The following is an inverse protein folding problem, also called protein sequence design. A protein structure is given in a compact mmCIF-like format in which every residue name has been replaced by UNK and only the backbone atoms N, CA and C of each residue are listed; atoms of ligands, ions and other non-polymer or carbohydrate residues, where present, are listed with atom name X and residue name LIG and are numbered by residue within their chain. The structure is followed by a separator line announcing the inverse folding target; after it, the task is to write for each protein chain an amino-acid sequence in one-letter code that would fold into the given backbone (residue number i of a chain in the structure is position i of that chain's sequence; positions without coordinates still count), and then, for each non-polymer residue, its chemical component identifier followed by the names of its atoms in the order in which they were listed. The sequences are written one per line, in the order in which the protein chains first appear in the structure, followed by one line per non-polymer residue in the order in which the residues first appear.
data_IF_906627751516
#
_entry.id   IF_906627751516
#
_cell.length_a   1.000
_cell.length_b   1.000
_cell.length_c   1.000
_cell.angle_alpha   90.00
_cell.angle_beta   90.00
_cell.angle_gamma   90.00
#
_symmetry.space_group_name_H-M   'P 1'
#
loop_
_entity.id
_entity.type
_entity.pdbx_description
1 polymer ?
#
# COMPACT_ATOMS: atom_id res chain seq x y z
N UNK A 1 -11.39 -12.59 -10.07
CA UNK A 1 -9.93 -12.53 -9.73
C UNK A 1 -9.51 -11.37 -9.74
N UNK A 2 -9.39 -10.69 -8.18
CA UNK A 2 -9.16 -9.57 -8.42
C UNK A 2 -7.19 -9.30 -8.36
N UNK A 3 -7.12 -8.38 -9.46
CA UNK A 3 -5.66 -8.35 -10.13
C UNK A 3 -5.13 -6.58 -9.12
N UNK A 4 -3.82 -7.16 -9.09
CA UNK A 4 -2.88 -5.84 -8.62
C UNK A 4 -3.57 -4.93 -9.36
N UNK A 5 -3.67 -4.66 -10.59
CA UNK A 5 -4.18 -3.36 -11.24
C UNK A 5 -5.13 -2.92 -10.96
N UNK A 6 -5.99 -3.70 -10.63
CA UNK A 6 -7.05 -3.37 -9.59
C UNK A 6 -7.67 -2.49 -8.64
N UNK A 7 -6.40 -3.00 -7.63
CA UNK A 7 -6.32 -2.14 -6.19
C UNK A 7 -5.59 -1.11 -6.98
N UNK A 8 -4.38 -1.18 -7.82
CA UNK A 8 -3.58 0.05 -8.01
C UNK A 8 -4.78 1.45 -8.49
N UNK A 9 -4.97 1.50 -9.21
CA UNK A 9 -6.58 2.14 -9.42
C UNK A 9 -7.38 2.32 -8.81
N UNK A 10 -8.02 1.51 -7.85
CA UNK A 10 -8.98 1.92 -6.79
C UNK A 10 -8.28 2.69 -5.40
N UNK A 11 -7.20 2.07 -5.22
CA UNK A 11 -6.57 3.22 -4.01
C UNK A 11 -5.72 4.37 -4.46
N UNK A 12 -5.36 4.39 -5.58
CA UNK A 12 -4.82 5.67 -6.41
C UNK A 12 -4.04 6.36 -5.15
N UNK A 13 -2.69 5.64 -4.91
CA UNK A 13 -1.53 6.29 -4.38
C UNK A 13 -0.87 6.81 -5.07
N UNK A 14 -0.42 6.94 -6.19
CA UNK A 14 0.46 7.85 -7.52
C UNK A 14 1.23 6.67 -7.40
N UNK A 15 1.94 7.10 -8.86
CA UNK A 15 2.91 7.12 -9.56
C UNK A 15 4.19 6.11 -8.25
N UNK A 16 4.34 6.85 -7.44
CA UNK A 16 5.70 6.31 -6.47
C UNK A 16 5.41 5.62 -5.65
N UNK A 17 4.03 4.89 -5.90
CA UNK A 17 3.78 3.63 -4.77
C UNK A 17 3.15 2.45 -5.93
N UNK A 18 3.74 1.08 -6.07
CA UNK A 18 3.07 0.04 -7.01
C UNK A 18 2.71 -1.11 -5.67
N UNK A 19 1.86 -1.61 -6.00
CA UNK A 19 0.80 -2.89 -5.28
C UNK A 19 1.72 -4.32 -6.19
N UNK A 20 2.35 -4.68 -5.35
CA UNK A 20 2.95 -5.82 -5.52
C UNK A 20 2.36 -7.29 -5.37
N UNK A 21 1.29 -7.42 -4.70
CA UNK A 21 0.97 -8.60 -4.39
C UNK A 21 -0.51 -8.26 -3.62
N UNK A 22 -1.51 -9.08 -4.12
CA UNK A 22 -2.94 -8.88 -3.25
C UNK A 22 -3.45 -10.07 -3.21
N UNK A 23 -3.56 -10.60 -1.83
CA UNK A 23 -3.96 -11.72 -0.98
C UNK A 23 -5.44 -11.19 -0.12
N UNK A 24 -5.88 -12.82 -1.02
CA UNK A 24 -7.50 -12.32 -0.51
C UNK A 24 -8.18 -13.35 -0.08
N UNK A 25 -8.31 -13.68 1.20
CA UNK A 25 -9.03 -14.29 2.29
C UNK A 25 -10.51 -14.31 2.33
N UNK A 26 -11.55 -15.30 1.71
CA UNK A 26 -12.51 -15.16 1.80
C UNK A 26 -13.06 -15.65 2.67
N UNK A 27 -12.79 -16.60 3.86
CA UNK A 27 -13.08 -17.00 5.05
C UNK A 27 -13.58 -16.22 5.94
N UNK A 28 -12.39 -15.34 5.94
CA UNK A 28 -12.66 -14.13 7.05
C UNK A 28 -12.95 -12.68 6.51
N UNK A 29 -13.04 -12.29 4.89
CA UNK A 29 -13.63 -11.48 4.38
C UNK A 29 -12.57 -10.55 4.36
N UNK A 30 -10.94 -11.15 4.26
CA UNK A 30 -10.45 -9.80 4.03
C UNK A 30 -9.68 -10.10 2.54
N UNK A 31 -8.94 -8.88 2.87
CA UNK A 31 -8.12 -8.10 1.40
C UNK A 31 -6.42 -7.48 2.14
N UNK A 32 -5.85 -8.46 1.63
CA UNK A 32 -4.25 -8.03 2.10
C UNK A 32 -3.62 -7.26 0.79
N UNK A 33 -3.23 -5.94 0.54
CA UNK A 33 -2.81 -5.51 -0.77
C UNK A 33 -1.34 -5.12 0.04
N UNK A 34 -0.44 -5.64 -0.55
CA UNK A 34 0.94 -5.40 -0.64
C UNK A 34 1.26 -4.21 -1.53
N UNK A 35 2.00 -3.79 -0.75
CA UNK A 35 2.35 -2.47 -1.45
C UNK A 35 4.29 -1.88 -1.10
N UNK A 36 4.69 -1.47 -2.42
CA UNK A 36 5.76 -0.99 -2.02
C UNK A 36 5.90 0.76 -2.39
N UNK A 37 6.58 1.46 -1.52
CA UNK A 37 7.16 2.39 -2.22
C UNK A 37 8.28 2.78 -3.09
N UNK A 38 7.99 2.99 -4.61
CA UNK A 38 9.34 2.68 -5.34
C UNK A 38 9.85 4.22 -5.63
N UNK A 39 9.61 5.32 -5.50
CA UNK A 39 9.88 6.82 -5.28
C UNK A 39 11.29 6.63 -4.65
N UNK A 40 12.47 7.26 -4.94
CA UNK A 40 13.85 7.21 -4.57
C UNK A 40 14.00 8.33 -3.25
N UNK A 41 13.04 9.27 -3.48
CA UNK A 41 13.65 10.57 -2.30
C UNK A 41 11.34 10.43 -2.05
N UNK A 42 11.61 11.04 -0.90
CA UNK A 42 10.51 11.51 0.15
C UNK A 42 10.55 12.50 0.19
N UNK A 43 8.81 13.44 -0.04
CA UNK A 43 9.30 15.14 0.42
C UNK A 43 9.54 14.76 2.01
N UNK A 44 10.49 15.29 3.16
CA UNK A 44 10.95 15.70 3.96
C UNK A 44 9.72 16.78 4.22
N UNK A 45 8.76 16.66 5.60
CA UNK A 45 7.83 17.58 5.62
C UNK A 45 8.42 18.98 6.68
N UNK A 46 9.98 18.78 6.88
CA UNK A 46 10.36 19.70 7.65
C UNK A 46 11.12 20.74 6.76
N UNK A 47 11.37 20.52 5.86
CA UNK A 47 12.63 20.90 4.92
C UNK A 47 12.04 20.39 2.92
N UNK A 48 10.98 20.18 2.79
CA UNK A 48 10.66 19.81 1.31
C UNK A 48 11.38 19.60 0.48
N UNK A 49 12.53 19.14 1.09
CA UNK A 49 13.70 18.15 0.09
C UNK A 49 13.11 17.09 -0.16
N UNK A 50 13.51 16.61 -1.24
CA UNK A 50 13.62 15.04 -1.94
C UNK A 50 14.31 14.29 -1.11
N UNK A 51 14.44 13.77 0.22
CA UNK A 51 15.33 12.77 1.06
C UNK A 51 15.35 11.38 0.56
N UNK A 52 16.37 10.54 0.83
CA UNK A 52 16.07 9.15 0.56
C UNK A 52 15.30 8.71 2.21
N UNK A 53 14.21 7.80 1.86
CA UNK A 53 13.55 7.00 2.64
C UNK A 53 14.07 6.47 3.33
N UNK A 54 14.39 6.77 5.04
CA UNK A 54 15.34 6.05 6.03
C UNK A 54 14.38 5.16 6.95
N UNK A 55 13.47 4.57 5.93
CA UNK A 55 12.63 3.86 6.97
C UNK A 55 13.35 2.28 7.74
N UNK A 56 13.98 2.09 7.59
CA UNK A 56 14.47 0.68 8.55
C UNK A 56 13.56 -0.19 8.94
N UNK A 57 11.74 0.20 9.45
CA UNK A 57 11.21 -0.53 10.15
C UNK A 57 10.78 -1.83 9.14
N UNK A 58 10.11 -2.61 9.97
CA UNK A 58 9.57 -3.89 9.60
C UNK A 58 8.15 -3.36 8.60
N UNK A 59 7.68 -3.91 7.67
CA UNK A 59 6.61 -4.07 7.18
C UNK A 59 5.59 -4.20 8.02
N UNK A 60 4.54 -2.80 7.96
CA UNK A 60 3.01 -2.93 8.80
C UNK A 60 1.83 -2.98 8.29
N UNK A 61 0.61 -3.78 8.62
CA UNK A 61 -0.08 -4.05 7.92
C UNK A 61 -1.03 -2.96 8.87
N UNK A 62 -1.57 -2.05 7.53
CA UNK A 62 -2.57 -0.42 8.34
C UNK A 62 -3.88 -1.01 7.68
N UNK A 63 -5.02 -0.93 8.61
CA UNK A 63 -6.40 -1.28 8.33
C UNK A 63 -6.54 -0.06 7.35
N UNK A 64 -7.00 -0.36 5.65
CA UNK A 64 -8.24 0.46 4.97
C UNK A 64 -9.39 0.32 5.29
N UNK A 65 -9.99 1.55 5.00
CA UNK A 65 -11.43 1.27 4.79
C UNK A 65 -12.24 0.03 4.10
N UNK A 66 -12.78 -0.63 4.76
CA UNK A 66 -13.42 -1.59 3.85
C UNK A 66 -13.88 -1.32 2.26
N UNK A 67 -13.36 -2.45 1.76
CA UNK A 67 -13.74 -2.67 -0.07
C UNK A 67 -14.42 -3.37 -0.01
N UNK A 68 -15.46 -3.42 -0.81
CA UNK A 68 -16.43 -4.51 -1.80
C UNK A 68 -16.59 -4.87 -0.47
N UNK A 69 -17.45 -4.97 0.89
CA UNK A 69 -18.05 -5.63 1.87
C UNK A 69 -16.59 -6.60 2.34
N UNK A 70 -15.23 -6.24 1.90
CA UNK A 70 -14.17 -7.30 2.82
C UNK A 70 -13.41 -5.96 3.41
N UNK A 71 -12.88 -6.54 4.57
CA UNK A 71 -11.47 -5.60 5.43
C UNK A 71 -10.78 -5.56 4.34
N UNK A 72 -10.10 -4.29 3.94
CA UNK A 72 -9.19 -4.05 3.28
C UNK A 72 -7.81 -3.03 4.12
N UNK A 73 -6.79 -4.47 3.98
CA UNK A 73 -5.44 -3.86 4.75
C UNK A 73 -4.73 -3.51 3.94
N UNK A 74 -4.08 -2.55 4.08
CA UNK A 74 -2.48 -2.05 3.22
C UNK A 74 -1.15 -2.19 3.89
N UNK A 75 -0.71 -3.05 3.62
CA UNK A 75 0.41 -3.94 3.77
C UNK A 75 2.11 -3.09 3.32
N UNK A 76 2.11 -1.84 3.89
CA UNK A 76 3.85 -1.50 3.20
C UNK A 76 4.64 -1.20 4.44
N UNK A 77 5.87 -0.46 3.89
CA UNK A 77 6.81 -0.23 4.45
C UNK A 77 7.02 1.43 4.86
#
# INVERSE_FOLDING_TARGET
MFSEQFFDLLLNYGDDWKVDDVKVDFKLNEVDVFMSFIGEKGECPDTMELCSIYDHRVTRRWRHLDTMQFKTWTVYL
#
